data_IF_701584436682
#
_entry.id   IF_701584436682
#
_cell.length_a   1.000
_cell.length_b   1.000
_cell.length_c   1.000
_cell.angle_alpha   90.00
_cell.angle_beta   90.00
_cell.angle_gamma   90.00
#
_symmetry.space_group_name_H-M   'P 1'
#
loop_
_entity.id
_entity.type
_entity.pdbx_description
1 polymer ?
#
# COMPACT_ATOMS: atom_id res chain seq x y z
N UNK A 1 19.21 -6.84 -27.88
CA UNK A 1 18.63 -5.94 -27.55
C UNK A 1 18.10 -7.11 -26.12
N UNK A 2 18.50 -6.47 -24.78
CA UNK A 2 18.54 -7.17 -23.67
C UNK A 2 17.10 -7.23 -23.48
N UNK A 3 16.49 -8.93 -23.07
CA UNK A 3 15.26 -8.72 -22.69
C UNK A 3 14.97 -7.99 -20.99
N UNK A 4 14.36 -7.43 -21.28
CA UNK A 4 13.99 -6.61 -19.97
C UNK A 4 13.24 -6.86 -18.86
N UNK A 5 12.05 -7.75 -19.90
CA UNK A 5 10.73 -8.67 -19.16
C UNK A 5 11.68 -9.46 -18.38
N UNK A 6 12.59 -10.52 -18.37
CA UNK A 6 13.36 -11.79 -17.60
C UNK A 6 13.61 -10.85 -16.57
N UNK A 7 15.17 -9.68 -16.74
CA UNK A 7 15.14 -9.55 -15.17
C UNK A 7 14.02 -9.09 -13.89
N UNK A 8 13.39 -8.27 -14.87
CA UNK A 8 11.99 -7.41 -13.73
C UNK A 8 11.28 -8.45 -13.33
N UNK A 9 10.90 -9.72 -13.71
CA UNK A 9 10.53 -10.83 -13.06
C UNK A 9 9.98 -11.01 -11.74
N UNK A 10 11.99 -10.69 -11.35
CA UNK A 10 12.59 -11.55 -10.18
C UNK A 10 12.02 -9.86 -9.38
N UNK A 11 11.42 -8.83 -9.45
CA UNK A 11 11.01 -7.76 -8.11
C UNK A 11 9.17 -7.75 -8.59
N UNK A 12 8.63 -8.13 -9.24
CA UNK A 12 7.22 -8.43 -8.83
C UNK A 12 6.64 -9.59 -7.88
N UNK A 13 6.02 -8.81 -7.44
CA UNK A 13 5.04 -9.95 -6.13
C UNK A 13 3.73 -10.11 -6.60
N UNK A 14 3.96 -11.83 -6.70
CA UNK A 14 2.97 -12.44 -6.68
C UNK A 14 1.22 -12.47 -5.84
N UNK A 15 1.56 -12.04 -4.34
CA UNK A 15 0.32 -11.68 -3.53
C UNK A 15 0.01 -10.53 -3.57
N UNK A 16 -0.86 -9.81 -4.11
CA UNK A 16 -1.18 -8.34 -4.21
C UNK A 16 -2.79 -8.26 -4.30
N UNK A 17 -3.48 -7.60 -3.28
CA UNK A 17 -4.60 -7.45 -3.65
C UNK A 17 -5.53 -6.48 -4.80
N UNK A 18 -6.51 -7.03 -5.11
CA UNK A 18 -7.07 -6.59 -6.11
C UNK A 18 -7.31 -5.36 -6.22
N UNK A 19 -6.29 -4.51 -5.99
CA UNK A 19 -7.15 -2.89 -5.79
C UNK A 19 -8.06 -1.92 -6.83
N UNK A 20 -8.95 -1.12 -6.52
CA UNK A 20 -9.35 -0.32 -7.71
C UNK A 20 -9.18 1.30 -7.63
N UNK A 21 -9.31 2.39 -8.02
CA UNK A 21 -9.57 3.87 -7.58
C UNK A 21 -10.68 4.09 -7.15
N UNK A 22 -10.69 4.79 -5.98
CA UNK A 22 -12.08 4.64 -5.33
C UNK A 22 -12.01 3.80 -3.82
N UNK A 23 -10.95 2.95 -3.77
CA UNK A 23 -10.71 2.20 -2.98
C UNK A 23 -10.27 3.02 -1.37
N UNK A 24 -10.68 2.58 -0.05
CA UNK A 24 -9.97 3.12 1.18
C UNK A 24 -9.04 1.61 1.69
N UNK A 25 -7.92 2.13 1.61
CA UNK A 25 -7.20 1.03 2.00
C UNK A 25 -6.09 1.67 3.10
N UNK A 26 -5.67 0.62 3.95
CA UNK A 26 -4.44 0.79 4.49
C UNK A 26 -2.85 0.39 4.07
N UNK A 27 -2.21 1.27 4.09
CA UNK A 27 -0.96 0.73 3.41
C UNK A 27 0.01 0.52 5.15
N UNK A 28 0.71 -0.89 4.85
CA UNK A 28 1.70 -0.97 6.27
C UNK A 28 3.18 -1.02 5.81
N UNK A 29 3.74 0.54 6.15
CA UNK A 29 4.85 0.79 5.35
C UNK A 29 6.31 0.44 6.51
N UNK A 30 7.19 -0.32 6.33
CA UNK A 30 8.23 -0.42 7.33
C UNK A 30 9.01 1.31 6.88
N UNK A 31 9.51 1.71 8.15
CA UNK A 31 9.96 3.05 8.17
C UNK A 31 11.37 2.63 9.05
N UNK A 32 12.95 2.55 8.62
CA UNK A 32 13.74 2.65 9.83
C UNK A 32 13.38 3.36 10.77
N UNK A 33 13.89 3.00 11.75
CA UNK A 33 14.02 3.84 13.30
C UNK A 33 14.82 5.19 12.94
N UNK A 34 14.98 6.04 13.30
CA UNK A 34 15.99 7.29 13.46
C UNK A 34 16.86 6.60 14.67
N UNK A 35 18.19 6.35 13.76
CA UNK A 35 19.38 6.78 14.78
C UNK A 35 19.94 7.92 14.93
N UNK A 36 20.28 8.20 15.57
CA UNK A 36 21.17 9.33 16.56
C UNK A 36 22.32 9.10 16.59
N UNK A 37 23.38 9.48 15.60
CA UNK A 37 24.64 9.42 15.92
C UNK A 37 24.88 10.29 16.86
N UNK A 38 26.50 10.45 17.09
CA UNK A 38 26.71 11.00 18.22
C UNK A 38 27.17 12.78 17.85
N UNK A 39 26.59 12.56 16.61
CA UNK A 39 27.03 14.11 16.22
C UNK A 39 25.57 14.85 15.81
N UNK A 40 24.51 14.13 16.54
CA UNK A 40 23.30 14.88 16.04
C UNK A 40 22.37 14.83 14.85
N UNK A 41 23.16 14.08 13.68
CA UNK A 41 22.70 13.48 12.94
C UNK A 41 21.74 12.54 12.69
N UNK A 42 20.38 12.74 11.94
CA UNK A 42 19.48 11.35 11.51
C UNK A 42 20.11 10.50 10.89
N UNK A 43 20.59 9.49 11.15
CA UNK A 43 20.50 8.50 10.19
C UNK A 43 19.56 7.09 10.44
N UNK A 44 19.82 6.83 8.83
CA UNK A 44 19.09 5.65 8.90
C UNK A 44 19.52 4.27 9.18
N UNK A 45 19.56 3.74 10.61
CA UNK A 45 20.29 2.32 10.93
C UNK A 45 19.39 1.35 10.48
N UNK A 46 19.94 0.63 9.41
CA UNK A 46 19.41 -0.24 8.28
C UNK A 46 18.45 -1.42 8.81
N UNK A 47 19.14 -1.90 9.91
CA UNK A 47 18.70 -3.06 10.81
C UNK A 47 18.64 -3.27 12.03
N UNK A 48 18.28 -1.83 13.22
CA UNK A 48 18.04 -2.19 14.45
C UNK A 48 17.05 -1.35 14.61
N UNK A 49 15.76 -1.68 14.52
CA UNK A 49 14.36 -0.96 15.04
C UNK A 49 13.36 -0.48 14.03
N UNK A 50 13.33 -1.09 12.78
CA UNK A 50 12.29 -0.50 11.99
C UNK A 50 10.82 -0.80 12.76
N UNK A 51 10.34 0.26 12.53
CA UNK A 51 8.64 0.21 12.76
C UNK A 51 7.70 0.58 11.48
N UNK A 52 6.60 -0.28 11.54
CA UNK A 52 5.51 -0.36 10.87
C UNK A 52 4.67 0.93 11.08
N UNK A 53 4.36 2.09 9.94
CA UNK A 53 3.63 2.90 9.69
C UNK A 53 2.68 2.61 8.75
N UNK A 54 0.93 2.95 9.60
CA UNK A 54 -0.07 2.73 8.84
C UNK A 54 -0.12 4.23 8.36
N UNK A 55 -0.16 3.98 6.84
CA UNK A 55 -1.15 5.00 6.47
C UNK A 55 -2.75 4.39 5.49
N UNK A 56 -3.63 5.17 6.19
CA UNK A 56 -5.35 4.46 5.40
C UNK A 56 -5.60 6.03 4.93
N UNK A 57 -6.12 5.67 3.78
CA UNK A 57 -7.06 6.58 2.55
C UNK A 57 -7.66 6.35 1.64
N UNK A 58 -7.64 7.16 0.55
CA UNK A 58 -8.41 7.40 -0.62
C UNK A 58 -7.45 6.65 -1.64
N UNK A 59 -7.38 5.63 -2.50
CA UNK A 59 -6.91 5.61 -3.92
C UNK A 59 -7.52 6.48 -4.91
N UNK A 60 -6.49 7.62 -4.96
CA UNK A 60 -6.71 8.88 -6.52
C UNK A 60 -6.42 8.25 -7.41
N UNK A 61 -5.49 8.01 -8.12
CA UNK A 61 -4.70 7.27 -9.11
C UNK A 61 -4.01 5.70 -9.22
N UNK A 62 -4.29 4.87 -10.25
CA UNK A 62 -3.24 4.01 -10.30
C UNK A 62 -2.26 4.18 -11.57
N UNK A 63 -0.85 4.04 -11.52
CA UNK A 63 -0.28 4.43 -12.65
C UNK A 63 0.45 2.99 -12.98
N UNK A 64 0.76 2.97 -14.61
CA UNK A 64 1.53 1.72 -15.10
C UNK A 64 1.39 0.96 -14.92
N UNK A 65 0.13 0.33 -14.26
CA UNK A 65 -0.75 -1.08 -14.29
C UNK A 65 -0.42 -1.79 -13.40
N UNK A 66 0.42 -2.76 -13.58
CA UNK A 66 0.53 -4.08 -12.81
C UNK A 66 2.28 -4.07 -12.75
N UNK A 67 3.09 -3.89 -13.53
CA UNK A 67 4.10 -3.77 -14.16
C UNK A 67 5.61 -3.46 -13.07
N UNK A 68 6.61 -3.67 -13.32
CA UNK A 68 7.64 -3.06 -11.98
C UNK A 68 7.52 -1.57 -11.53
N UNK A 69 6.86 -1.00 -12.43
CA UNK A 69 7.11 0.71 -12.34
C UNK A 69 5.62 1.31 -12.18
N UNK A 70 4.74 0.08 -11.72
CA UNK A 70 3.25 0.49 -11.33
C UNK A 70 3.23 1.29 -9.74
N UNK A 71 2.83 1.85 -9.55
CA UNK A 71 2.23 3.33 -8.43
C UNK A 71 1.03 3.66 -8.55
N UNK A 72 0.58 3.71 -6.77
CA UNK A 72 -0.48 4.27 -6.36
C UNK A 72 -0.56 5.43 -5.98
N UNK A 73 -1.55 6.78 -6.00
CA UNK A 73 -1.51 7.72 -4.85
C UNK A 73 -2.66 7.22 -3.59
N UNK A 74 -2.24 7.24 -2.84
CA UNK A 74 -3.65 7.54 -1.41
C UNK A 74 -3.17 9.01 -0.96
N UNK A 75 -4.56 9.30 -0.87
CA UNK A 75 -4.81 10.70 -0.53
C UNK A 75 -6.12 10.69 1.40
N UNK A 76 -5.12 11.24 2.17
CA UNK A 76 -5.82 11.03 3.44
C UNK A 76 -5.88 12.64 3.92
N UNK A 77 -6.94 13.00 4.16
CA UNK A 77 -6.89 14.34 5.26
C UNK A 77 -6.47 14.07 6.85
N UNK A 78 -5.63 14.79 7.39
CA UNK A 78 -4.79 14.47 8.91
C UNK A 78 -4.76 15.96 9.17
N UNK A 79 -5.66 16.28 10.02
CA UNK A 79 -5.58 17.79 11.33
C UNK A 79 -5.47 18.86 10.07
N UNK A 80 -7.00 18.73 9.00
CA UNK A 80 -7.21 19.47 8.05
C UNK A 80 -6.17 20.25 7.15
N UNK A 81 -4.96 19.46 7.24
CA UNK A 81 -4.19 19.20 5.70
C UNK A 81 -4.34 17.67 5.41
N UNK A 82 -4.91 18.22 3.82
CA UNK A 82 -4.95 17.07 2.47
C UNK A 82 -3.41 16.52 2.46
N UNK A 83 -2.84 15.08 2.91
CA UNK A 83 -1.37 14.55 2.61
C UNK A 83 -1.73 13.53 1.58
N UNK A 84 -0.68 13.29 0.55
CA UNK A 84 -0.86 12.31 -0.32
C UNK A 84 0.39 11.59 -0.93
N UNK A 85 0.39 10.52 -0.53
CA UNK A 85 1.59 9.80 -0.73
C UNK A 85 1.41 9.04 -1.71
N UNK A 86 2.55 8.74 -2.67
CA UNK A 86 2.70 7.76 -4.38
C UNK A 86 3.64 6.60 -3.64
N UNK A 87 3.53 5.61 -3.69
CA UNK A 87 3.59 4.08 -3.34
C UNK A 87 3.83 3.49 -4.44
N UNK A 88 5.10 2.54 -4.59
CA UNK A 88 5.15 2.00 -5.64
C UNK A 88 4.78 0.47 -5.40
N UNK A 89 4.13 -0.27 -6.03
CA UNK A 89 3.07 -1.45 -6.19
C UNK A 89 3.73 -2.52 -5.73
N UNK A 90 5.41 -2.41 -5.82
CA UNK A 90 6.16 -3.81 -5.92
C UNK A 90 7.20 -3.53 -4.53
N UNK A 91 6.85 -2.29 -4.08
CA UNK A 91 7.92 -1.85 -3.18
C UNK A 91 8.31 -2.77 -2.25
N UNK A 92 9.58 -2.95 -1.66
CA UNK A 92 10.11 -3.93 -0.55
C UNK A 92 9.45 -3.05 0.91
N UNK A 93 9.44 -1.77 0.88
CA UNK A 93 8.60 -0.71 2.46
C UNK A 93 7.31 -1.44 2.10
N UNK A 94 7.15 -1.79 1.72
CA UNK A 94 5.21 -2.42 1.95
C UNK A 94 5.26 -3.37 2.11
N UNK A 95 4.93 -3.46 3.48
CA UNK A 95 4.85 -5.29 3.83
C UNK A 95 3.33 -5.50 3.72
N UNK A 96 2.29 -4.91 3.89
CA UNK A 96 0.96 -5.13 3.62
C UNK A 96 0.05 -4.32 3.04
N UNK A 97 -0.76 -4.65 2.29
CA UNK A 97 -1.72 -3.52 1.59
C UNK A 97 -3.09 -4.33 2.39
N UNK A 98 -4.52 -3.99 3.01
CA UNK A 98 -5.76 -4.02 3.49
C UNK A 98 -6.75 -3.06 2.69
N UNK A 99 -7.47 -3.65 2.32
CA UNK A 99 -8.68 -3.13 1.55
C UNK A 99 -9.79 -3.02 2.96
N UNK A 100 -10.11 -1.51 3.27
CA UNK A 100 -10.96 -1.22 4.59
C UNK A 100 -12.59 -1.57 3.55
N UNK A 101 -12.59 -1.03 2.73
CA UNK A 101 -13.94 -0.10 1.58
C UNK A 101 -13.75 -0.03 0.44
N UNK A 102 -14.74 -0.47 -0.73
CA UNK A 102 -14.36 -0.18 -1.78
C UNK A 102 -15.96 1.45 -1.97
N UNK A 103 -15.48 2.08 -2.92
CA UNK A 103 -16.65 3.11 -3.44
C UNK A 103 -16.90 3.27 -4.59
N UNK A 104 -17.87 3.38 -5.18
CA UNK A 104 -18.20 3.86 -6.56
C UNK A 104 -17.65 4.90 -7.26
N UNK A 105 -16.66 4.71 -8.47
CA UNK A 105 -16.17 5.36 -8.84
C UNK A 105 -16.61 5.68 -10.46
N UNK A 106 -16.29 6.87 -11.04
CA UNK A 106 -16.92 6.71 -12.87
C UNK A 106 -15.57 6.89 -13.62
N UNK A 107 -14.28 7.57 -12.51
CA UNK A 107 -13.55 8.49 -13.70
C UNK A 107 -12.45 7.31 -13.23
N UNK A 108 -11.60 7.20 -14.05
CA UNK A 108 -9.79 6.50 -13.46
C UNK A 108 -8.92 7.43 -12.77
N UNK A 109 -8.72 8.20 -12.81
CA UNK A 109 -8.41 9.30 -11.91
C UNK A 109 -9.23 10.51 -10.81
N UNK A 110 -8.94 10.65 -9.44
CA UNK A 110 -9.88 11.26 -8.58
C UNK A 110 -9.30 12.78 -7.87
N UNK A 111 -8.66 12.94 -9.23
CA UNK A 111 -7.46 14.72 -8.79
C UNK A 111 -8.89 15.68 -8.42
N UNK A 112 -10.10 15.57 -8.95
CA UNK A 112 -10.92 16.39 -8.41
C UNK A 112 -11.09 16.42 -6.92
N UNK A 113 -10.66 15.41 -5.83
CA UNK A 113 -10.87 15.47 -4.59
C UNK A 113 -9.57 16.28 -3.86
N UNK A 114 -9.01 16.93 -4.64
CA UNK A 114 -7.89 17.51 -4.33
C UNK A 114 -8.83 19.29 -4.04
N UNK A 115 -9.52 19.32 -4.41
CA UNK A 115 -10.46 20.98 -4.52
C UNK A 115 -11.55 20.72 -3.55
N UNK A 116 -12.32 19.57 -3.20
CA UNK A 116 -13.41 19.19 -2.41
C UNK A 116 -12.89 19.07 -0.89
N UNK A 117 -13.93 19.08 0.29
CA UNK A 117 -13.84 19.40 1.03
C UNK A 117 -14.99 19.01 1.84
N UNK A 118 -14.60 18.47 3.18
CA UNK A 118 -16.44 17.74 4.21
C UNK A 118 -16.78 17.05 2.78
N UNK A 119 -18.34 17.32 3.52
CA UNK A 119 -19.25 16.24 2.79
C UNK A 119 -19.09 15.96 0.99
N UNK A 120 -18.59 17.08 0.77
CA UNK A 120 -18.41 17.30 -0.98
C UNK A 120 -17.43 16.00 -1.42
N UNK A 121 -16.32 15.76 -0.62
CA UNK A 121 -15.46 14.95 -0.69
C UNK A 121 -15.86 13.16 -0.32
N UNK A 122 -17.09 13.00 -0.25
CA UNK A 122 -17.40 12.09 0.18
C UNK A 122 -18.10 11.29 -1.22
N UNK A 123 -17.28 9.84 -1.13
CA UNK A 123 -17.60 9.13 -2.31
C UNK A 123 -18.92 7.87 -1.72
N UNK A 124 -19.22 7.56 -2.60
CA UNK A 124 -20.78 6.92 -2.61
C UNK A 124 -19.69 5.22 -2.15
N UNK A 125 -20.15 4.08 -1.35
CA UNK A 125 -19.71 3.41 -0.73
C UNK A 125 -20.37 1.59 -1.60
N UNK A 126 -19.45 0.99 -1.99
CA UNK A 126 -20.85 0.21 -2.64
C UNK A 126 -20.33 -1.32 -1.24
N UNK A 127 -21.05 -2.16 -1.54
CA UNK A 127 -21.06 -3.34 -0.91
C UNK A 127 -19.96 -3.81 -1.02
N UNK A 128 -18.85 -3.89 -0.08
CA UNK A 128 -17.68 -4.58 0.08
C UNK A 128 -17.62 -5.69 1.09
N UNK A 129 -17.83 -6.92 1.14
CA UNK A 129 -17.43 -8.23 1.88
C UNK A 129 -15.46 -8.06 1.82
N UNK A 130 -14.88 -7.84 2.83
CA UNK A 130 -13.63 -8.14 3.07
C UNK A 130 -13.22 -9.66 2.63
N UNK A 131 -12.57 -10.41 1.52
CA UNK A 131 -11.99 -11.36 1.55
C UNK A 131 -11.14 -11.33 2.79
N UNK A 132 -11.63 -11.96 3.88
CA UNK A 132 -11.10 -12.03 5.22
C UNK A 132 -10.04 -13.37 4.63
N UNK A 133 -8.37 -13.51 4.42
CA UNK A 133 -7.99 -14.68 4.49
C UNK A 133 -8.41 -15.65 5.59
N UNK A 134 -9.18 -16.37 5.17
CA UNK A 134 -8.98 -17.52 6.23
C UNK A 134 -7.29 -18.12 6.06
N UNK A 135 -6.86 -17.95 7.71
CA UNK A 135 -5.53 -18.42 7.67
C UNK A 135 -5.60 -20.08 7.44
N UNK A 136 -5.45 -20.36 6.20
CA UNK A 136 -5.00 -21.63 5.54
C UNK A 136 -4.02 -22.32 6.75
N UNK A 137 -4.98 -23.70 7.13
CA UNK A 137 -4.67 -24.33 8.26
C UNK A 137 -3.07 -24.79 7.97
N UNK A 138 -1.83 -24.02 8.27
CA UNK A 138 -0.59 -25.07 8.71
C UNK A 138 -1.12 -25.92 9.37
N UNK A 139 -1.96 -27.56 9.39
CA UNK A 139 -1.17 -28.48 9.67
C UNK A 139 0.02 -28.84 9.71
N UNK A 140 0.80 -29.13 10.89
CA UNK A 140 2.51 -29.58 10.17
C UNK A 140 2.49 -30.78 9.86
N UNK A 141 2.63 -31.27 8.60
CA UNK A 141 3.45 -32.02 8.37
C UNK A 141 4.72 -32.20 9.27
N UNK A 142 4.50 -32.96 10.22
CA UNK A 142 6.05 -33.90 10.91
C UNK A 142 5.78 -34.02 11.58
N UNK A 143 5.05 -35.16 11.99
CA UNK A 143 5.49 -36.60 13.46
C UNK A 143 5.31 -37.61 12.58
N UNK A 144 6.53 -38.08 11.86
CA UNK A 144 6.99 -38.92 11.51
C UNK A 144 7.92 -39.69 12.77
N UNK A 145 8.38 -40.46 12.63
CA UNK A 145 8.67 -41.96 13.41
C UNK A 145 8.91 -41.44 15.03
N UNK A 146 7.78 -42.42 15.75
CA UNK A 146 8.81 -43.44 16.85
C UNK A 146 7.72 -44.60 16.70
#
# INVERSE_FOLDING_TARGET
MQNTSEITKQYLKTNLPKMKVGDIIKVHQKIPAPSQDAKGKKTASKKEGARIQVFEGIILAMKHGQGVSGSFTVRRVIAGVGVERIFPLHSPAIEKIEIVGRSKTRRAKLYYLRNRVGKKAKLKRTAFVPETISPETEEPADVASE
#
